data_IF_243562077255
#
_entry.id   IF_243562077255
#
_cell.length_a   1.000
_cell.length_b   1.000
_cell.length_c   1.000
_cell.angle_alpha   90.00
_cell.angle_beta   90.00
_cell.angle_gamma   90.00
#
_symmetry.space_group_name_H-M   'P 1'
#
loop_
_entity.id
_entity.type
_entity.pdbx_description
1 polymer ?
#
# COMPACT_ATOMS: atom_id res chain seq x y z
N UNK A 1 19.23 -11.83 1.03
CA UNK A 1 18.60 -11.74 -0.52
C UNK A 1 17.45 -11.37 0.04
N UNK A 2 17.19 -9.80 0.01
CA UNK A 2 16.14 -9.30 0.57
C UNK A 2 14.93 -9.39 -0.31
N UNK A 3 13.92 -10.31 0.12
CA UNK A 3 12.48 -10.01 -0.77
C UNK A 3 12.14 -8.32 -1.21
N UNK A 4 11.85 -8.29 -2.66
CA UNK A 4 11.08 -6.80 -2.75
C UNK A 4 10.25 -7.03 -3.80
N UNK A 5 8.98 -6.98 -3.43
CA UNK A 5 7.80 -7.07 -4.15
C UNK A 5 6.83 -5.48 -4.55
N UNK A 6 6.40 -5.84 -5.77
CA UNK A 6 5.59 -4.50 -5.76
C UNK A 6 4.01 -3.99 -4.86
N UNK A 7 4.28 -3.10 -4.74
CA UNK A 7 2.64 -2.75 -3.71
C UNK A 7 1.88 -2.78 -4.61
N UNK A 8 0.74 -3.46 -4.52
CA UNK A 8 -0.34 -3.13 -5.48
C UNK A 8 -1.41 -2.43 -4.74
N UNK A 9 -2.58 -1.93 -5.83
CA UNK A 9 -3.45 -0.95 -4.79
C UNK A 9 -4.49 -1.59 -4.99
N UNK A 10 -4.97 -1.68 -3.28
CA UNK A 10 -5.70 -2.39 -2.65
C UNK A 10 -7.41 -2.35 -3.51
N UNK A 11 -7.40 -1.46 -3.84
CA UNK A 11 -9.07 -1.19 -4.75
C UNK A 11 -8.70 -1.58 -5.98
N UNK A 12 -7.85 -1.51 -6.87
CA UNK A 12 -8.13 -1.96 -8.26
C UNK A 12 -7.24 -3.11 -8.53
N UNK A 13 -6.41 -4.17 -7.70
CA UNK A 13 -5.06 -4.70 -7.92
C UNK A 13 -4.06 -4.17 -8.71
N UNK A 14 -4.20 -3.53 -9.12
CA UNK A 14 -2.91 -2.75 -10.14
C UNK A 14 -1.34 -2.50 -9.58
N UNK A 15 -0.52 -2.83 -9.90
CA UNK A 15 0.62 -2.55 -9.88
C UNK A 15 0.81 -0.81 -9.73
N UNK A 16 1.60 -0.45 -8.53
CA UNK A 16 1.97 0.42 -8.07
C UNK A 16 3.51 0.86 -8.38
N UNK A 17 3.83 2.02 -7.77
CA UNK A 17 5.31 2.68 -8.36
C UNK A 17 5.91 2.56 -7.27
N UNK A 18 5.50 2.16 -6.11
CA UNK A 18 6.20 1.93 -5.17
C UNK A 18 6.66 0.62 -4.64
N UNK A 19 8.09 -0.32 -4.86
CA UNK A 19 8.38 -1.15 -4.46
C UNK A 19 8.80 -1.47 -2.76
N UNK A 20 8.34 -1.90 -2.23
CA UNK A 20 8.67 -2.63 -0.93
C UNK A 20 9.43 -3.54 -0.35
N UNK A 21 10.21 -3.56 -0.11
CA UNK A 21 10.97 -4.71 1.20
C UNK A 21 10.85 -5.25 2.23
N UNK A 22 11.22 -6.66 2.31
CA UNK A 22 10.41 -7.07 4.10
C UNK A 22 11.27 -6.09 5.07
N UNK A 23 12.23 -5.28 4.94
CA UNK A 23 12.56 -4.34 6.10
C UNK A 23 11.60 -2.95 6.03
N UNK A 24 10.75 -2.91 4.96
CA UNK A 24 9.77 -1.82 4.70
C UNK A 24 8.88 -1.73 5.77
N UNK A 25 8.76 -0.31 6.41
CA UNK A 25 7.35 -0.28 7.21
C UNK A 25 7.21 1.26 6.86
N UNK A 26 5.39 1.04 6.61
CA UNK A 26 5.35 2.07 6.39
C UNK A 26 3.91 2.70 7.09
N UNK A 27 3.65 4.24 7.80
CA UNK A 27 2.60 3.90 8.43
C UNK A 27 1.80 4.94 7.98
N UNK A 28 0.65 5.22 8.12
CA UNK A 28 -0.49 5.97 7.22
C UNK A 28 -0.33 6.68 5.94
N UNK A 29 0.63 5.59 5.05
CA UNK A 29 1.15 6.42 4.28
C UNK A 29 0.09 6.50 3.20
N UNK A 30 0.01 7.50 2.57
CA UNK A 30 -1.21 8.04 1.20
C UNK A 30 -0.72 7.08 0.32
N UNK A 31 -1.49 6.79 -0.63
CA UNK A 31 -1.43 5.72 -1.45
C UNK A 31 -1.99 6.22 -2.32
N UNK A 32 -1.67 7.31 -3.80
CA UNK A 32 -2.17 7.91 -4.18
C UNK A 32 -2.47 6.74 -5.79
N UNK A 33 -3.32 5.82 -6.45
CA UNK A 33 -3.84 5.45 -8.04
C UNK A 33 -4.49 5.98 -8.62
N UNK A 34 -3.49 6.14 -9.99
CA UNK A 34 -3.98 6.86 -10.48
C UNK A 34 -5.14 6.75 -11.54
N UNK A 35 -5.51 5.15 -11.27
CA UNK A 35 -6.68 4.28 -11.90
C UNK A 35 -7.76 4.54 -11.33
N UNK A 36 -7.55 4.50 -10.03
CA UNK A 36 -8.65 4.87 -9.47
C UNK A 36 -8.85 6.33 -9.28
N UNK A 37 -8.26 7.12 -8.97
CA UNK A 37 -7.96 8.72 -9.32
C UNK A 37 -8.63 8.90 -7.27
N UNK A 38 -8.37 8.29 -6.37
CA UNK A 38 -8.41 8.06 -5.52
C UNK A 38 -7.07 7.96 -4.42
N UNK A 39 -7.12 8.53 -3.52
CA UNK A 39 -5.84 8.08 -2.33
C UNK A 39 -6.10 7.38 -1.13
N UNK A 40 -5.41 6.14 -1.37
CA UNK A 40 -6.04 5.73 0.43
C UNK A 40 -4.86 5.38 1.36
N UNK A 41 -5.36 5.49 2.70
CA UNK A 41 -3.95 5.44 3.87
C UNK A 41 -4.31 3.86 3.87
N UNK A 42 -2.62 3.68 3.90
CA UNK A 42 -2.62 2.19 4.16
C UNK A 42 -1.16 2.07 4.98
N UNK A 43 -1.44 0.82 5.58
CA UNK A 43 -0.22 0.80 6.30
C UNK A 43 0.65 -0.78 5.55
N UNK A 44 2.49 -0.51 6.02
CA UNK A 44 2.70 -1.39 5.42
C UNK A 44 3.57 -2.53 6.29
N UNK A 45 4.08 -3.68 6.63
CA UNK A 45 4.57 -4.34 7.63
C UNK A 45 4.99 -5.62 7.40
N UNK A 46 6.65 -6.09 7.20
CA UNK A 46 6.74 -7.48 6.68
C UNK A 46 6.17 -7.47 5.35
N UNK A 47 6.34 -6.87 4.60
CA UNK A 47 5.76 -6.81 2.87
C UNK A 47 3.40 -6.78 3.03
N UNK A 48 2.99 -7.31 3.97
CA UNK A 48 1.61 -7.08 3.75
C UNK A 48 0.94 -5.34 3.87
N UNK A 49 0.13 -5.30 3.10
CA UNK A 49 -0.86 -4.63 2.88
C UNK A 49 -1.38 -3.94 3.78
N UNK A 50 -2.15 -3.00 5.05
CA UNK A 50 -3.29 -3.32 5.44
C UNK A 50 -3.64 -2.12 4.97
N UNK A 51 -5.28 -1.62 4.56
CA UNK A 51 -5.98 -0.50 4.40
C UNK A 51 -6.65 0.01 5.69
N UNK A 52 -5.84 1.01 6.07
CA UNK A 52 -6.89 2.18 7.06
C UNK A 52 -8.00 2.68 6.57
N UNK A 53 -8.87 1.63 6.83
CA UNK A 53 -10.26 3.01 6.75
C UNK A 53 -10.71 3.34 8.02
N UNK A 54 -10.96 4.98 7.81
CA UNK A 54 -11.92 5.14 9.28
C UNK A 54 -13.12 4.60 9.31
N UNK A 55 -13.58 3.94 10.21
CA UNK A 55 -14.86 3.32 10.58
C UNK A 55 -15.69 4.67 10.62
N UNK A 56 -16.76 4.62 9.70
CA UNK A 56 -17.77 5.37 9.36
C UNK A 56 -18.54 5.50 10.58
N UNK A 57 -18.09 6.62 11.02
CA UNK A 57 -18.94 6.83 12.62
C UNK A 57 -20.69 7.13 12.38
#
# INVERSE_FOLDING_TARGET
MKQTEWLLCPLCGNKTRNKIREDTVLKNYPLYCPKCKQETLIDVKDLQITVIKEPDA
#
